data_IF_778210218189
#
_entry.id   IF_778210218189
#
_cell.length_a   1.000
_cell.length_b   1.000
_cell.length_c   1.000
_cell.angle_alpha   90.00
_cell.angle_beta   90.00
_cell.angle_gamma   90.00
#
_symmetry.space_group_name_H-M   'P 1'
#
loop_
_entity.id
_entity.type
_entity.pdbx_description
1 polymer ?
#
# COMPACT_ATOMS: atom_id res chain seq x y z
N UNK A 1 0.15 24.21 -8.80
CA UNK A 1 0.82 24.28 -7.40
C UNK A 1 1.77 25.21 -7.52
N UNK A 2 1.92 25.96 -6.35
CA UNK A 2 3.28 27.27 -6.09
C UNK A 2 4.44 26.82 -5.63
N UNK A 3 5.48 27.89 -6.12
CA UNK A 3 6.75 27.28 -5.50
C UNK A 3 6.93 26.94 -3.91
N UNK A 4 5.96 27.38 -3.22
CA UNK A 4 5.81 27.66 -1.66
C UNK A 4 5.66 25.94 -1.26
N UNK A 5 4.73 25.47 -2.01
CA UNK A 5 4.18 23.95 -2.10
C UNK A 5 5.46 22.92 -2.46
N UNK A 6 5.91 23.26 -3.25
CA UNK A 6 7.07 22.99 -4.01
C UNK A 6 7.64 22.79 -3.38
N UNK A 7 7.77 23.60 -2.45
CA UNK A 7 9.70 23.37 -0.99
C UNK A 7 8.95 22.68 -0.01
N UNK A 8 8.06 23.01 0.13
CA UNK A 8 7.10 21.91 1.70
C UNK A 8 6.95 20.06 1.10
N UNK A 9 7.21 20.15 -0.09
CA UNK A 9 6.96 18.91 -0.35
C UNK A 9 8.51 18.00 -1.27
N UNK A 10 8.95 18.74 -1.51
CA UNK A 10 10.25 18.49 -1.96
C UNK A 10 10.85 17.23 -1.57
N UNK A 11 11.00 17.38 -0.28
CA UNK A 11 11.57 16.08 0.39
C UNK A 11 11.18 14.60 -0.37
N UNK A 12 9.63 14.54 0.19
CA UNK A 12 8.77 13.57 -0.32
C UNK A 12 8.90 13.86 -1.15
N UNK A 13 9.11 14.18 -2.65
CA UNK A 13 8.91 14.05 -4.08
C UNK A 13 10.46 13.51 -4.28
N UNK A 14 11.67 13.74 -3.48
CA UNK A 14 12.47 13.44 -3.66
C UNK A 14 13.24 11.67 -3.18
N UNK A 15 12.12 11.16 -2.03
CA UNK A 15 12.08 10.37 -1.47
C UNK A 15 10.91 9.05 -1.97
N UNK A 16 10.58 9.73 -3.25
CA UNK A 16 8.81 9.03 -3.59
C UNK A 16 7.95 8.61 -3.07
N UNK A 17 7.83 9.47 -2.11
CA UNK A 17 6.50 9.24 -0.48
C UNK A 17 5.76 9.91 -1.16
N UNK A 18 5.29 10.43 -2.24
CA UNK A 18 3.68 11.53 -2.58
C UNK A 18 2.65 10.57 -2.96
N UNK A 19 1.71 11.14 -2.72
CA UNK A 19 0.30 10.55 -3.34
C UNK A 19 0.63 10.85 -5.31
N UNK A 20 0.42 9.61 -5.91
CA UNK A 20 0.56 10.07 -7.56
C UNK A 20 0.19 11.02 -7.71
N UNK A 21 -0.95 11.53 -7.45
CA UNK A 21 -1.45 13.18 -7.99
C UNK A 21 -0.84 14.47 -7.69
N UNK A 22 -0.17 14.32 -6.47
CA UNK A 22 1.03 15.43 -6.12
C UNK A 22 1.84 15.51 -6.85
N UNK A 23 2.28 13.84 -6.70
CA UNK A 23 3.59 13.50 -7.86
C UNK A 23 3.54 14.69 -9.54
N UNK A 24 2.43 13.99 -9.92
CA UNK A 24 2.02 15.10 -11.02
C UNK A 24 2.24 16.58 -10.94
N UNK A 25 1.45 16.79 -10.01
CA UNK A 25 1.61 18.53 -9.83
C UNK A 25 2.95 18.98 -9.43
N UNK A 26 4.20 17.88 -8.75
CA UNK A 26 5.11 18.33 -8.77
C UNK A 26 6.08 18.40 -9.92
N UNK A 27 6.10 17.25 -10.80
CA UNK A 27 6.38 17.22 -12.27
C UNK A 27 5.88 18.53 -13.54
N UNK A 28 4.75 18.80 -13.09
CA UNK A 28 4.04 20.08 -13.92
C UNK A 28 4.93 20.97 -13.26
N UNK A 29 4.74 21.07 -12.35
CA UNK A 29 5.70 22.71 -11.53
C UNK A 29 7.12 22.79 -11.62
N UNK A 30 8.04 22.27 -11.89
CA UNK A 30 9.31 21.49 -12.51
C UNK A 30 9.57 22.04 -13.65
N UNK A 31 8.39 21.48 -14.66
CA UNK A 31 8.55 21.77 -16.07
C UNK A 31 8.23 23.15 -16.63
N UNK A 32 7.34 23.74 -15.66
CA UNK A 32 6.94 25.32 -15.81
C UNK A 32 7.69 26.51 -15.28
N UNK A 33 8.37 25.59 -14.13
CA UNK A 33 9.33 26.21 -13.26
C UNK A 33 10.57 26.54 -13.17
N UNK A 34 11.48 27.01 -13.97
CA UNK A 34 13.18 26.75 -14.09
C UNK A 34 13.60 26.98 -12.47
N UNK A 35 12.82 28.21 -11.65
CA UNK A 35 13.49 28.52 -10.32
C UNK A 35 13.55 26.83 -9.78
N UNK A 36 12.52 26.48 -9.45
CA UNK A 36 12.26 25.04 -8.94
C UNK A 36 12.89 24.12 -9.34
N UNK A 37 12.94 23.66 -10.58
CA UNK A 37 13.79 22.75 -11.37
C UNK A 37 15.47 23.00 -10.98
N UNK A 38 16.11 24.24 -11.23
CA UNK A 38 17.24 24.41 -10.90
C UNK A 38 17.43 24.16 -9.37
N UNK A 39 16.57 24.04 -8.25
CA UNK A 39 16.85 23.90 -7.18
C UNK A 39 16.80 22.13 -6.73
N UNK A 40 15.91 21.69 -7.58
CA UNK A 40 15.85 20.01 -7.67
C UNK A 40 16.80 19.42 -8.27
N UNK A 41 17.37 20.14 -9.30
CA UNK A 41 18.63 19.56 -10.02
C UNK A 41 20.01 19.73 -8.85
N UNK A 42 19.89 20.73 -8.02
CA UNK A 42 21.15 20.91 -7.11
C UNK A 42 21.08 19.90 -6.13
N UNK A 43 19.83 19.80 -5.72
CA UNK A 43 19.76 18.49 -4.33
C UNK A 43 19.99 16.96 -5.29
N UNK A 44 19.29 17.14 -6.35
CA UNK A 44 19.73 15.30 -6.94
C UNK A 44 21.30 15.44 -7.31
N UNK A 45 22.10 16.52 -8.03
CA UNK A 45 23.21 16.55 -7.95
C UNK A 45 24.18 15.92 -6.29
N UNK A 46 23.56 17.08 -5.10
CA UNK A 46 24.30 16.77 -3.97
C UNK A 46 24.10 15.41 -3.51
N UNK A 47 23.03 14.50 -3.82
CA UNK A 47 22.42 13.23 -3.66
C UNK A 47 23.39 12.11 -4.08
N UNK A 48 23.83 12.81 -5.44
CA UNK A 48 24.73 11.89 -6.16
C UNK A 48 26.41 11.80 -5.94
N UNK A 49 26.79 13.00 -5.07
CA UNK A 49 27.68 12.87 -3.97
C UNK A 49 27.80 11.84 -2.70
N UNK A 50 26.67 12.04 -1.95
CA UNK A 50 26.61 11.10 -1.30
C UNK A 50 26.35 9.85 -1.34
N UNK A 51 25.80 9.29 -2.62
CA UNK A 51 25.53 8.02 -3.35
C UNK A 51 26.92 7.46 -3.39
N UNK A 52 27.94 8.41 -3.79
CA UNK A 52 29.64 8.11 -4.12
C UNK A 52 30.29 8.22 -3.10
N UNK A 53 30.20 8.17 -1.97
CA UNK A 53 30.73 8.34 -0.56
C UNK A 53 31.58 6.75 -0.39
N UNK A 54 32.76 6.48 0.28
CA UNK A 54 33.17 5.46 0.40
C UNK A 54 32.40 4.40 0.99
N UNK A 55 32.67 3.34 1.02
CA UNK A 55 31.64 2.50 1.82
C UNK A 55 32.19 2.55 3.52
N UNK A 56 31.33 2.59 4.27
CA UNK A 56 31.26 2.51 5.98
C UNK A 56 32.15 1.09 6.03
N UNK A 57 33.06 1.33 6.69
CA UNK A 57 33.85 0.21 7.14
C UNK A 57 33.16 -0.10 8.57
N UNK A 58 32.44 -1.63 8.95
CA UNK A 58 31.61 -1.91 10.04
C UNK A 58 32.83 -1.96 10.90
N UNK A 59 32.25 -1.81 12.36
CA UNK A 59 33.34 -2.51 13.87
C UNK A 59 33.27 -4.15 13.25
N UNK A 60 34.17 -4.49 14.29
CA UNK A 60 34.67 -5.80 14.53
C UNK A 60 33.51 -6.67 14.95
N UNK A 61 32.76 -7.84 14.41
CA UNK A 61 31.56 -8.25 15.25
C UNK A 61 30.03 -7.45 15.09
N UNK A 62 30.33 -6.60 14.21
CA UNK A 62 28.70 -5.61 14.31
C UNK A 62 27.90 -6.94 13.49
N UNK A 63 28.00 -6.91 12.65
CA UNK A 63 26.91 -8.17 11.92
C UNK A 63 26.31 -9.25 12.96
N UNK A 64 27.77 -9.85 14.13
CA UNK A 64 27.32 -10.88 14.78
C UNK A 64 26.27 -10.42 15.67
N UNK A 65 26.55 -9.17 15.90
CA UNK A 65 25.99 -8.28 17.42
C UNK A 65 24.16 -7.60 16.61
N UNK A 66 24.63 -7.25 15.32
CA UNK A 66 22.87 -7.19 14.53
C UNK A 66 21.93 -8.49 14.87
N UNK A 67 22.91 -9.22 14.20
CA UNK A 67 22.32 -10.49 14.12
C UNK A 67 21.72 -11.11 15.46
N UNK A 68 22.33 -11.44 15.89
CA UNK A 68 22.10 -11.90 17.84
C UNK A 68 20.96 -10.74 18.59
N UNK A 69 20.94 -9.38 17.78
CA UNK A 69 19.45 -8.43 18.52
C UNK A 69 18.72 -8.85 17.84
N UNK A 70 18.72 -8.77 15.97
CA UNK A 70 17.51 -9.15 15.73
C UNK A 70 16.72 -10.28 15.78
N UNK A 71 17.56 -11.52 15.87
CA UNK A 71 17.03 -12.64 17.11
C UNK A 71 15.85 -12.57 17.93
N UNK A 72 16.37 -11.88 19.18
CA UNK A 72 16.18 -11.43 20.45
C UNK A 72 14.84 -10.22 20.17
N UNK A 73 14.74 -9.51 19.10
CA UNK A 73 13.64 -8.83 18.97
C UNK A 73 12.17 -9.53 18.33
N UNK A 74 12.97 -10.58 17.55
CA UNK A 74 11.72 -11.13 16.90
C UNK A 74 11.19 -12.37 17.50
N UNK A 75 12.27 -12.54 18.49
CA UNK A 75 11.29 -13.38 19.97
C UNK A 75 10.65 -13.01 20.63
N UNK A 76 11.22 -11.44 21.06
CA UNK A 76 10.21 -10.65 21.95
C UNK A 76 9.09 -10.40 21.06
N UNK A 77 8.46 -9.89 19.89
CA UNK A 77 6.91 -9.68 19.23
C UNK A 77 6.67 -11.22 19.30
N UNK A 78 6.90 -11.88 18.82
CA UNK A 78 5.96 -13.25 18.91
C UNK A 78 5.43 -13.52 20.32
N UNK A 79 6.42 -13.29 21.45
CA UNK A 79 6.27 -13.51 22.92
C UNK A 79 5.22 -12.55 23.26
N UNK A 80 4.75 -11.32 22.67
CA UNK A 80 4.36 -10.19 22.93
C UNK A 80 2.85 -10.08 22.50
N UNK A 81 1.99 -11.65 21.71
CA UNK A 81 1.35 -12.05 21.06
C UNK A 81 0.63 -12.35 22.35
N UNK A 82 -0.84 -11.56 22.54
CA UNK A 82 -1.53 -11.97 23.65
C UNK A 82 -1.86 -13.13 23.90
N UNK A 83 -1.03 -14.44 23.81
CA UNK A 83 -1.68 -15.64 23.76
C UNK A 83 -2.56 -16.21 24.91
N UNK A 84 -2.28 -15.23 26.03
CA UNK A 84 -2.87 -15.22 27.68
C UNK A 84 -4.15 -14.44 27.31
N UNK A 85 -4.52 -13.51 26.52
CA UNK A 85 -5.97 -13.00 26.20
C UNK A 85 -7.04 -13.72 25.51
N UNK A 86 -5.98 -14.39 24.65
CA UNK A 86 -7.09 -15.45 23.27
C UNK A 86 -7.88 -16.39 24.11
N UNK A 87 -7.26 -16.91 25.27
CA UNK A 87 -8.32 -18.25 26.10
C UNK A 87 -9.41 -17.87 26.38
N UNK A 88 -8.61 -16.55 27.08
CA UNK A 88 -9.57 -16.01 28.06
C UNK A 88 -11.22 -15.31 27.12
N UNK A 89 -10.67 -14.53 26.60
CA UNK A 89 -11.61 -14.29 24.93
C UNK A 89 -12.66 -15.53 24.71
N UNK A 90 -11.84 -16.48 24.55
CA UNK A 90 -12.22 -17.72 23.52
C UNK A 90 -13.82 -18.68 24.46
N UNK A 91 -13.54 -18.38 26.04
CA UNK A 91 -14.32 -18.51 27.02
C UNK A 91 -15.30 -18.32 27.40
N UNK A 92 -15.12 -16.72 27.04
CA UNK A 92 -15.97 -15.87 27.25
C UNK A 92 -17.31 -15.93 25.85
N UNK A 93 -16.65 -16.11 24.64
CA UNK A 93 -17.49 -15.92 23.34
C UNK A 93 -18.31 -17.71 23.42
N UNK A 94 -17.75 -18.62 23.97
CA UNK A 94 -18.85 -19.67 24.02
C UNK A 94 -19.57 -19.82 24.95
N UNK A 95 -19.19 -18.88 26.11
CA UNK A 95 -20.77 -18.57 26.65
C UNK A 95 -21.69 -17.97 26.27
N UNK A 96 -21.62 -16.81 25.62
CA UNK A 96 -22.99 -15.80 25.03
C UNK A 96 -23.41 -16.44 23.67
N UNK A 97 -22.44 -17.46 23.13
CA UNK A 97 -23.10 -17.94 22.24
C UNK A 97 -24.01 -19.45 22.50
N UNK A 98 -23.43 -20.14 23.76
CA UNK A 98 -24.45 -21.03 24.47
C UNK A 98 -25.90 -20.17 25.14
N UNK A 99 -25.36 -18.89 25.30
CA UNK A 99 -26.96 -18.13 25.70
C UNK A 99 -27.68 -17.76 24.90
N UNK A 100 -27.32 -17.20 23.63
CA UNK A 100 -27.95 -16.99 22.36
C UNK A 100 -28.71 -17.79 21.67
N UNK A 101 -28.05 -18.82 21.74
CA UNK A 101 -28.70 -20.34 21.36
C UNK A 101 -30.16 -20.71 22.30
N UNK A 102 -29.20 -20.79 23.29
CA UNK A 102 -30.33 -21.20 24.40
C UNK A 102 -31.88 -20.04 24.19
N UNK A 103 -31.46 -18.68 24.34
CA UNK A 103 -32.39 -17.74 24.04
C UNK A 103 -33.34 -17.99 22.32
N UNK A 104 -32.83 -18.26 21.37
CA UNK A 104 -33.45 -18.23 20.20
C UNK A 104 -34.23 -19.83 20.61
N UNK A 105 -33.91 -21.36 21.28
CA UNK A 105 -34.48 -21.78 21.26
C UNK A 105 -35.70 -22.03 22.14
N UNK A 106 -35.82 -21.13 22.82
CA UNK A 106 -37.15 -20.89 23.84
C UNK A 106 -38.04 -19.97 23.06
N UNK A 107 -37.30 -18.74 22.36
CA UNK A 107 -38.42 -18.40 21.89
C UNK A 107 -39.13 -18.65 20.40
N UNK A 108 -38.21 -19.92 19.91
CA UNK A 108 -39.03 -20.61 18.51
C UNK A 108 -39.88 -21.51 19.19
N UNK A 109 -39.70 -22.59 20.63
CA UNK A 109 -40.86 -22.73 21.12
C UNK A 109 -42.20 -22.42 21.37
N UNK A 110 -41.98 -21.25 21.79
CA UNK A 110 -42.87 -20.25 22.06
C UNK A 110 -44.20 -20.28 21.14
N UNK A 111 -43.34 -19.48 20.33
CA UNK A 111 -43.91 -19.53 18.96
C UNK A 111 -45.17 -20.48 18.03
N UNK A 112 -44.11 -21.65 18.26
CA UNK A 112 -45.20 -23.28 17.65
C UNK A 112 -46.50 -23.12 18.44
N UNK A 113 -46.66 -22.91 19.77
CA UNK A 113 -47.77 -22.69 20.84
C UNK A 113 -48.71 -21.45 20.48
N UNK A 114 -48.69 -21.09 19.58
CA UNK A 114 -49.06 -19.55 18.99
C UNK A 114 -50.06 -19.48 18.14
N UNK A 115 -49.71 -20.16 17.27
CA UNK A 115 -50.40 -20.07 15.90
C UNK A 115 -51.22 -20.74 15.03
N UNK A 116 -52.91 -20.95 15.45
CA UNK A 116 -53.62 -21.31 14.50
C UNK A 116 -54.05 -19.97 13.51
N UNK A 117 -53.53 -19.40 12.86
CA UNK A 117 -54.41 -18.09 11.86
C UNK A 117 -54.64 -18.79 10.64
N UNK A 118 -56.07 -18.85 10.90
CA UNK A 118 -56.89 -19.03 9.60
C UNK A 118 -57.29 -17.83 8.92
N UNK A 119 -56.36 -17.62 7.89
CA UNK A 119 -56.52 -16.02 7.13
C UNK A 119 -57.42 -17.03 5.76
N UNK A 120 -58.41 -15.96 5.50
CA UNK A 120 -59.04 -15.79 4.31
C UNK A 120 -58.74 -15.42 2.81
N UNK A 121 -59.04 -16.24 1.84
CA UNK A 121 -58.56 -15.98 0.30
C UNK A 121 -58.66 -14.79 -0.13
N UNK A 122 -57.14 -14.33 -0.69
CA UNK A 122 -56.64 -12.64 -1.75
C UNK A 122 -56.91 -13.30 -2.81
N UNK A 123 -57.82 -13.03 -3.49
CA UNK A 123 -57.68 -13.04 -4.84
C UNK A 123 -56.98 -11.49 -5.73
N UNK A 124 -55.81 -11.88 -6.41
CA UNK A 124 -54.74 -10.57 -6.96
C UNK A 124 -55.48 -10.84 -8.46
N UNK A 125 -55.49 -9.85 -9.25
CA UNK A 125 -55.58 -9.40 -10.47
C UNK A 125 -54.19 -8.38 -11.07
N UNK A 126 -53.59 -8.75 -12.01
CA UNK A 126 -52.56 -8.33 -12.45
C UNK A 126 -52.90 -6.87 -13.18
N UNK A 127 -52.02 -5.74 -13.32
CA UNK A 127 -52.34 -4.55 -13.85
C UNK A 127 -51.01 -5.06 -15.41
N UNK A 128 -51.80 -3.95 -16.46
CA UNK A 128 -50.94 -4.13 -17.91
C UNK A 128 -49.94 -3.35 -17.87
N UNK A 129 -48.47 -3.20 -18.54
CA UNK A 129 -47.28 -2.91 -18.35
C UNK A 129 -47.55 -2.16 -19.77
N UNK A 130 -47.21 -0.50 -20.11
CA UNK A 130 -46.62 0.69 -21.03
C UNK A 130 -45.59 0.13 -20.42
N UNK A 131 -44.95 -0.01 -22.34
CA UNK A 131 -43.48 0.10 -22.28
C UNK A 131 -43.10 1.28 -23.21
N UNK A 132 -42.39 2.09 -22.16
CA UNK A 132 -42.10 3.16 -22.64
C UNK A 132 -40.16 2.87 -23.43
N UNK A 133 -39.75 3.58 -24.41
CA UNK A 133 -38.25 3.07 -24.32
C UNK A 133 -37.21 4.13 -24.00
N UNK A 134 -36.37 3.60 -23.11
CA UNK A 134 -35.30 4.35 -22.50
C UNK A 134 -34.29 4.32 -23.64
N UNK A 135 -34.13 5.83 -23.92
CA UNK A 135 -33.12 5.73 -24.57
C UNK A 135 -31.70 6.67 -23.91
N UNK A 136 -30.51 5.61 -23.40
CA UNK A 136 -29.66 5.89 -22.33
C UNK A 136 -28.56 6.00 -23.58
N UNK A 137 -27.23 6.30 -23.58
CA UNK A 137 -26.08 6.10 -24.25
C UNK A 137 -25.06 5.61 -23.42
N UNK A 138 -24.68 4.31 -24.23
CA UNK A 138 -24.04 3.32 -23.67
C UNK A 138 -23.24 3.41 -22.65
N UNK A 139 -22.95 2.64 -21.15
CA UNK A 139 -22.00 3.09 -20.37
C UNK A 139 -20.60 2.49 -20.94
N UNK A 140 -19.80 3.03 -20.87
CA UNK A 140 -18.26 2.37 -20.71
C UNK A 140 -17.90 2.03 -19.87
N UNK A 141 -18.23 0.42 -19.36
CA UNK A 141 -17.85 -0.55 -18.42
C UNK A 141 -17.17 -1.67 -19.03
N UNK A 142 -16.19 -1.00 -20.10
CA UNK A 142 -14.72 -2.03 -20.08
C UNK A 142 -13.06 -1.35 -20.33
N UNK A 143 -12.67 -0.97 -19.22
CA UNK A 143 -11.66 -0.55 -19.33
C UNK A 143 -10.97 -0.20 -17.56
N UNK A 144 -10.93 -1.39 -17.19
CA UNK A 144 -9.56 -1.19 -16.07
C UNK A 144 -9.55 -2.76 -15.40
N UNK A 145 -9.06 -3.53 -15.95
CA UNK A 145 -8.25 -4.70 -15.77
C UNK A 145 -6.62 -3.89 -15.69
N UNK A 146 -6.97 -3.72 -13.97
CA UNK A 146 -5.12 -3.34 -14.02
C UNK A 146 -4.28 -4.20 -14.17
N UNK A 147 -3.62 -4.16 -14.76
CA UNK A 147 -2.76 -5.93 -14.70
C UNK A 147 -1.80 -4.84 -13.72
N UNK A 148 -2.55 -5.35 -12.54
CA UNK A 148 -1.25 -6.19 -11.19
C UNK A 148 -0.07 -6.61 -11.67
N UNK A 149 1.11 -6.74 -11.16
CA UNK A 149 2.45 -7.41 -11.56
C UNK A 149 3.40 -7.31 -13.01
N UNK A 150 4.63 -7.02 -13.11
CA UNK A 150 5.41 -6.81 -12.19
C UNK A 150 6.75 -6.20 -12.66
N UNK A 151 6.48 -5.09 -12.34
CA UNK A 151 7.38 -4.44 -12.77
C UNK A 151 8.21 -3.96 -11.48
N UNK A 152 8.18 -3.92 -10.39
CA UNK A 152 8.86 -3.84 -9.52
C UNK A 152 10.13 -4.70 -8.50
N UNK A 153 9.86 -5.66 -9.24
CA UNK A 153 10.97 -6.95 -8.92
C UNK A 153 12.08 -6.39 -9.91
N UNK A 154 12.14 -6.44 -11.54
CA UNK A 154 12.99 -5.49 -11.99
C UNK A 154 13.31 -4.30 -11.92
N UNK A 155 13.04 -3.32 -11.55
CA UNK A 155 13.71 -1.66 -10.86
C UNK A 155 14.42 -2.40 -9.58
N UNK A 156 13.80 -3.09 -8.84
CA UNK A 156 14.88 -3.58 -7.92
C UNK A 156 16.08 -4.23 -7.60
N UNK A 157 16.01 -4.94 -8.78
CA UNK A 157 17.62 -5.80 -9.62
C UNK A 157 18.14 -4.49 -10.31
N UNK A 158 17.54 -3.75 -11.06
CA UNK A 158 18.46 -2.49 -11.59
C UNK A 158 19.22 -1.45 -10.24
N UNK A 159 19.07 -1.19 -9.29
CA UNK A 159 19.42 -0.40 -8.44
C UNK A 159 20.51 -1.38 -7.18
N UNK A 160 19.94 -2.26 -7.76
CA UNK A 160 21.36 -3.75 -6.84
C UNK A 160 22.69 -4.06 -7.89
N UNK A 161 22.74 -3.13 -9.31
CA UNK A 161 23.87 -3.20 -9.67
C UNK A 161 24.77 -1.88 -9.50
N UNK A 162 26.12 -2.71 -8.76
CA UNK A 162 27.40 -1.33 -8.50
C UNK A 162 27.51 -1.34 -10.08
N UNK A 163 27.07 -0.23 -10.32
CA UNK A 163 27.74 0.41 -11.59
C UNK A 163 29.51 1.19 -11.35
N UNK A 164 29.93 0.18 -11.55
CA UNK A 164 31.31 0.21 -12.05
C UNK A 164 31.74 1.23 -12.90
N UNK A 165 31.62 2.71 -12.74
CA UNK A 165 32.14 3.70 -13.41
C UNK A 165 33.72 3.48 -14.02
N UNK A 166 34.07 2.67 -14.95
CA UNK A 166 34.97 2.34 -15.19
C UNK A 166 36.21 4.16 -15.44
N UNK A 167 37.18 4.15 -14.72
CA UNK A 167 38.25 5.09 -14.80
C UNK A 167 39.07 4.07 -15.95
N UNK A 168 38.66 4.60 -17.21
CA UNK A 168 40.04 4.35 -18.28
C UNK A 168 41.14 5.89 -18.34
N UNK A 169 41.78 5.42 -17.35
CA UNK A 169 42.66 6.91 -17.44
C UNK A 169 43.50 6.64 -18.74
N UNK A 170 43.47 8.01 -19.88
CA UNK A 170 44.23 7.90 -20.79
C UNK A 170 45.65 8.00 -20.24
N UNK A 171 46.73 6.82 -20.96
CA UNK A 171 47.75 7.29 -20.97
C UNK A 171 48.78 7.99 -21.83
N UNK A 172 49.64 8.71 -21.60
CA UNK A 172 50.09 9.63 -22.20
C UNK A 172 50.84 9.04 -24.02
N UNK A 173 49.70 9.38 -24.75
CA UNK A 173 50.85 9.04 -26.06
C UNK A 173 51.66 9.97 -27.00
N UNK A 174 53.06 9.47 -26.52
CA UNK A 174 54.14 9.85 -27.02
C UNK A 174 54.07 10.16 -28.46
N UNK A 175 54.34 11.24 -28.51
CA UNK A 175 54.34 11.10 -30.29
C UNK A 175 55.77 11.55 -30.85
N UNK A 176 56.79 10.80 -31.09
CA UNK A 176 57.60 11.05 -31.52
C UNK A 176 57.88 10.30 -32.86
N UNK A 177 57.96 11.41 -33.85
CA UNK A 177 58.64 10.81 -35.29
C UNK A 177 58.47 12.12 -36.72
#
# INVERSE_FOLDING_TARGET
MDCRDFREKHVAFVDDTLAGIELVGMQCHMAECECCASQDAKVRRALLLFRNLPSIELSAGFAARLDARLKETRQNDLSALPAQGFRRGAIAAAIASAVMIGYIGTNLYDADRTSHVLMAPVVATTPDHDLTPITTPTPAIVASVSAGFAIWPAALFAEQAPVHFAHSRPGPVNYTR
#
